data_IF_191570723145
#
_entry.id   IF_191570723145
#
_cell.length_a   1.000
_cell.length_b   1.000
_cell.length_c   1.000
_cell.angle_alpha   90.00
_cell.angle_beta   90.00
_cell.angle_gamma   90.00
#
_symmetry.space_group_name_H-M   'P 1'
#
loop_
_entity.id
_entity.type
_entity.pdbx_description
1 polymer ?
#
# COMPACT_ATOMS: atom_id res chain seq x y z
N UNK A 1 7.56 -33.97 57.69
CA UNK A 1 6.20 -34.35 58.44
C UNK A 1 5.71 -34.23 56.61
N UNK A 2 5.57 -35.08 55.70
CA UNK A 2 5.06 -36.23 55.64
C UNK A 2 3.21 -36.72 55.32
N UNK A 3 2.79 -37.24 54.86
CA UNK A 3 1.68 -37.76 54.33
C UNK A 3 0.91 -37.50 53.13
N UNK A 4 0.57 -37.63 51.80
CA UNK A 4 0.08 -39.62 51.44
C UNK A 4 -0.62 -39.24 50.71
N UNK A 5 -0.61 -39.58 49.50
CA UNK A 5 -1.75 -40.10 48.09
C UNK A 5 -2.42 -40.84 48.98
N UNK A 6 -3.65 -41.02 48.23
CA UNK A 6 -3.66 -42.75 47.53
C UNK A 6 -4.29 -42.57 46.44
N UNK A 7 -3.93 -43.95 45.97
CA UNK A 7 -4.54 -45.12 44.68
C UNK A 7 -5.52 -45.17 44.30
N UNK A 8 -5.96 -44.77 42.89
CA UNK A 8 -6.81 -45.72 41.97
C UNK A 8 -7.74 -46.74 42.66
N UNK A 9 -8.82 -47.17 41.96
CA UNK A 9 -8.81 -48.24 41.52
C UNK A 9 -9.55 -48.71 40.12
N UNK A 10 -8.58 -49.35 39.73
CA UNK A 10 -9.52 -49.87 37.85
C UNK A 10 -10.78 -50.88 38.17
N UNK A 11 -11.56 -50.63 37.12
CA UNK A 11 -12.17 -51.58 36.91
C UNK A 11 -12.62 -51.66 35.50
N UNK A 12 -12.34 -52.70 34.90
CA UNK A 12 -12.65 -54.37 33.89
C UNK A 12 -13.70 -53.87 32.77
N UNK A 13 -13.00 -54.32 31.60
CA UNK A 13 -13.62 -54.97 30.70
C UNK A 13 -14.92 -56.24 30.73
N UNK A 14 -16.00 -55.98 30.13
CA UNK A 14 -16.56 -57.50 29.55
C UNK A 14 -16.27 -57.63 27.97
N UNK A 15 -16.51 -58.78 28.01
CA UNK A 15 -16.00 -59.46 26.43
C UNK A 15 -17.47 -59.53 25.72
N UNK A 16 -17.19 -60.08 24.66
CA UNK A 16 -17.76 -60.22 23.05
C UNK A 16 -18.73 -61.39 23.55
N UNK A 17 -20.15 -61.21 22.32
CA UNK A 17 -20.91 -62.10 22.29
C UNK A 17 -21.48 -62.34 20.73
N UNK A 18 -20.63 -62.72 19.96
CA UNK A 18 -20.66 -63.47 19.13
C UNK A 18 -21.92 -64.02 18.54
N UNK A 19 -22.95 -63.79 17.76
CA UNK A 19 -24.43 -64.69 17.33
C UNK A 19 -24.04 -64.47 15.75
N UNK A 20 -24.10 -65.90 15.35
CA UNK A 20 -24.16 -66.14 14.39
C UNK A 20 -25.87 -65.37 13.12
N UNK A 21 -25.43 -65.72 11.95
CA UNK A 21 -26.34 -65.31 10.24
C UNK A 21 -27.20 -66.36 10.03
N UNK A 22 -28.24 -66.07 9.43
CA UNK A 22 -28.41 -66.78 8.35
C UNK A 22 -28.76 -66.00 7.16
N UNK A 23 -28.56 -66.92 6.45
CA UNK A 23 -27.96 -66.52 4.90
C UNK A 23 -30.22 -66.49 4.68
N UNK A 24 -30.11 -65.68 2.98
CA UNK A 24 -30.85 -65.45 1.77
C UNK A 24 -31.42 -64.45 1.35
N UNK A 25 -31.43 -63.87 0.38
CA UNK A 25 -32.41 -62.91 -0.18
C UNK A 25 -31.55 -61.92 -1.50
N UNK A 26 -31.43 -62.92 -2.84
CA UNK A 26 -31.22 -61.90 -3.79
C UNK A 26 -32.08 -61.14 -4.09
N UNK A 27 -32.05 -59.62 -3.77
CA UNK A 27 -32.60 -58.55 -4.95
C UNK A 27 -31.90 -57.66 -4.92
N UNK A 28 -31.82 -57.64 -6.41
CA UNK A 28 -30.81 -56.91 -7.70
C UNK A 28 -31.55 -55.39 -7.38
N UNK A 29 -30.77 -54.42 -7.12
CA UNK A 29 -30.71 -53.03 -6.64
C UNK A 29 -29.88 -52.06 -7.67
N UNK A 30 -30.65 -51.69 -8.96
CA UNK A 30 -29.94 -51.48 -9.61
C UNK A 30 -29.13 -49.72 -9.04
N UNK A 31 -27.95 -49.52 -9.38
CA UNK A 31 -27.18 -48.29 -9.30
C UNK A 31 -27.68 -47.04 -9.81
N UNK A 32 -28.25 -46.40 -9.22
CA UNK A 32 -28.51 -45.04 -9.73
C UNK A 32 -27.54 -44.93 -9.11
N UNK A 33 -26.05 -44.27 -10.51
CA UNK A 33 -24.85 -43.18 -10.56
C UNK A 33 -25.62 -41.55 -10.52
N UNK A 34 -26.13 -40.91 -9.29
CA UNK A 34 -26.20 -39.49 -9.30
C UNK A 34 -24.79 -39.54 -9.90
N UNK A 35 -24.32 -39.06 -11.53
CA UNK A 35 -23.37 -37.84 -11.29
C UNK A 35 -23.99 -36.49 -10.68
N UNK A 36 -23.94 -36.14 -9.48
CA UNK A 36 -23.68 -34.99 -9.44
C UNK A 36 -22.41 -34.03 -10.27
N UNK A 37 -22.48 -33.88 -11.52
CA UNK A 37 -21.88 -32.35 -12.01
C UNK A 37 -21.32 -31.67 -11.06
N UNK A 38 -20.41 -31.03 -10.06
CA UNK A 38 -20.26 -30.09 -9.41
C UNK A 38 -20.08 -29.46 -10.37
N UNK A 39 -21.06 -27.71 -10.78
CA UNK A 39 -20.30 -26.75 -11.82
C UNK A 39 -19.35 -26.22 -10.59
N UNK A 40 -17.67 -26.63 -10.45
CA UNK A 40 -17.18 -25.26 -10.33
C UNK A 40 -17.19 -24.33 -10.97
N UNK A 41 -17.97 -23.24 -10.43
CA UNK A 41 -17.88 -21.64 -10.43
C UNK A 41 -16.28 -21.50 -10.37
N UNK A 42 -16.04 -21.50 -11.74
CA UNK A 42 -14.88 -20.86 -11.82
C UNK A 42 -14.55 -19.28 -10.90
N UNK A 43 -14.55 -18.97 -10.07
CA UNK A 43 -13.81 -17.69 -9.58
C UNK A 43 -13.60 -17.17 -10.47
N UNK A 44 -14.36 -15.74 -11.44
CA UNK A 44 -13.56 -15.11 -12.48
C UNK A 44 -12.08 -14.61 -12.20
N UNK A 45 -11.18 -15.29 -13.43
CA UNK A 45 -10.19 -15.10 -13.03
C UNK A 45 -9.51 -12.99 -13.28
N UNK A 46 -9.15 -12.74 -12.23
CA UNK A 46 -8.75 -11.15 -11.99
C UNK A 46 -8.23 -11.20 -13.36
N UNK A 47 -9.43 -9.52 -13.53
CA UNK A 47 -9.04 -9.14 -14.91
C UNK A 47 -7.85 -8.89 -15.16
N UNK A 48 -6.92 -9.53 -16.00
CA UNK A 48 -5.53 -9.08 -16.74
C UNK A 48 -5.03 -7.92 -16.62
N UNK A 49 -3.93 -7.30 -15.86
CA UNK A 49 -3.89 -6.23 -15.45
C UNK A 49 -2.27 -5.80 -16.60
N UNK A 50 -2.76 -6.62 -17.80
CA UNK A 50 -2.06 -6.77 -18.92
C UNK A 50 -1.88 -5.66 -19.49
N UNK A 51 -0.79 -4.12 -19.68
CA UNK A 51 -0.52 -3.04 -19.77
C UNK A 51 -0.37 -1.99 -18.88
N UNK A 52 -1.06 -2.50 -17.59
CA UNK A 52 -0.34 -2.05 -16.22
C UNK A 52 1.17 -2.11 -16.17
N UNK A 53 1.58 -0.37 -16.01
CA UNK A 53 3.04 -0.04 -15.59
C UNK A 53 2.84 0.14 -14.26
N UNK A 54 4.34 -0.92 -12.90
CA UNK A 54 4.19 0.12 -12.38
C UNK A 54 5.42 0.30 -11.65
N UNK A 55 5.50 1.75 -11.43
CA UNK A 55 7.57 1.83 -11.18
C UNK A 55 7.41 1.84 -9.56
N UNK A 56 8.30 1.58 -9.22
CA UNK A 56 9.19 1.50 -7.83
C UNK A 56 10.30 2.54 -7.35
N UNK A 57 10.14 3.20 -6.63
CA UNK A 57 11.25 4.11 -6.44
C UNK A 57 11.57 3.92 -4.63
N UNK A 58 13.10 3.42 -4.66
CA UNK A 58 13.63 3.66 -2.88
C UNK A 58 15.01 4.84 -3.29
N UNK A 59 14.83 5.78 -2.28
CA UNK A 59 15.59 6.49 -1.94
C UNK A 59 16.83 6.23 -1.02
N UNK A 60 17.67 6.33 -1.24
CA UNK A 60 18.51 6.23 -0.45
C UNK A 60 18.00 6.89 1.16
N UNK A 61 17.77 5.88 2.62
CA UNK A 61 16.89 6.55 3.71
C UNK A 61 18.44 5.55 5.13
N UNK A 62 19.69 6.07 4.89
CA UNK A 62 20.56 5.42 5.88
C UNK A 62 20.15 4.25 6.41
N UNK A 63 19.55 4.09 7.89
CA UNK A 63 20.21 2.87 8.25
C UNK A 63 18.63 2.41 7.99
N UNK A 64 17.14 2.76 7.76
CA UNK A 64 15.98 2.24 7.16
C UNK A 64 16.10 1.64 5.56
N UNK A 65 17.55 1.93 4.79
CA UNK A 65 17.36 1.90 3.42
C UNK A 65 16.90 -0.08 3.33
N UNK A 66 17.40 -0.90 4.33
CA UNK A 66 17.58 -2.46 3.88
C UNK A 66 15.96 -2.64 3.93
N UNK A 67 15.27 -1.77 5.18
CA UNK A 67 13.60 -2.35 5.31
C UNK A 67 13.20 -1.77 4.06
N UNK A 68 13.43 -0.70 3.23
CA UNK A 68 12.69 0.03 2.34
C UNK A 68 12.74 -0.54 0.76
N UNK A 69 13.71 -1.74 1.11
CA UNK A 69 14.10 -2.39 -0.24
C UNK A 69 13.41 -3.59 -0.05
N UNK A 70 13.82 -4.22 0.71
CA UNK A 70 12.37 -4.96 1.69
C UNK A 70 11.11 -4.79 1.44
N UNK A 71 10.43 -3.63 1.43
CA UNK A 71 9.13 -4.01 1.10
C UNK A 71 8.75 -3.43 0.04
N UNK A 72 9.63 -2.58 -0.98
CA UNK A 72 9.96 -2.70 -2.25
C UNK A 72 9.65 -3.39 -2.85
N UNK A 73 10.46 -4.45 -2.63
CA UNK A 73 10.57 -5.75 -3.44
C UNK A 73 9.66 -6.80 -3.42
N UNK A 74 8.89 -6.74 -2.20
CA UNK A 74 7.33 -7.16 -1.76
C UNK A 74 6.47 -6.73 -2.79
N UNK A 75 6.53 -5.48 -2.57
CA UNK A 75 5.10 -4.58 -3.84
C UNK A 75 5.65 -5.00 -5.02
N UNK A 76 6.84 -4.87 -5.41
CA UNK A 76 6.99 -5.97 -7.00
C UNK A 76 6.69 -6.57 -7.29
N UNK A 77 7.01 -7.79 -6.11
CA UNK A 77 6.75 -9.49 -6.72
C UNK A 77 4.84 -9.09 -6.57
N UNK A 78 4.19 -8.66 -5.76
CA UNK A 78 2.57 -8.48 -5.88
C UNK A 78 2.31 -7.91 -6.92
N UNK A 79 2.65 -6.45 -7.34
CA UNK A 79 2.23 -6.09 -8.59
C UNK A 79 2.47 -7.13 -9.62
N UNK A 80 3.66 -7.52 -9.78
CA UNK A 80 3.68 -8.55 -11.00
C UNK A 80 2.88 -10.03 -11.17
N UNK A 81 2.43 -10.71 -9.83
CA UNK A 81 1.80 -11.56 -9.50
C UNK A 81 0.17 -11.24 -9.98
N UNK A 82 -0.22 -9.94 -10.07
CA UNK A 82 -1.22 -9.28 -10.51
C UNK A 82 -1.24 -9.39 -12.29
N UNK A 83 -0.11 -9.44 -12.70
CA UNK A 83 0.41 -8.93 -14.34
C UNK A 83 1.04 -7.92 -14.56
N UNK A 84 1.28 -7.48 -13.94
CA UNK A 84 1.61 -5.94 -14.04
C UNK A 84 3.32 -5.54 -14.59
N UNK A 85 3.49 -4.78 -15.59
CA UNK A 85 5.05 -4.58 -15.51
C UNK A 85 5.64 -3.57 -14.94
N UNK A 86 6.73 -3.70 -14.18
CA UNK A 86 7.45 -3.23 -12.80
C UNK A 86 8.41 -3.09 -12.82
N UNK A 87 8.82 -1.83 -13.20
CA UNK A 87 10.07 -0.81 -13.66
C UNK A 87 11.08 -0.49 -11.75
N UNK A 88 11.62 -0.87 -11.47
CA UNK A 88 12.30 -0.36 -10.42
C UNK A 88 13.81 0.20 -10.44
N UNK A 89 13.43 1.08 -9.44
CA UNK A 89 14.98 2.02 -9.52
C UNK A 89 15.26 2.43 -7.89
N UNK A 90 16.38 1.49 -7.92
CA UNK A 90 16.74 1.54 -5.94
C UNK A 90 17.75 1.87 -5.86
N UNK A 91 17.80 2.92 -4.75
CA UNK A 91 19.14 3.31 -3.67
C UNK A 91 20.75 1.89 -4.24
N UNK A 92 21.31 2.36 -4.50
CA UNK A 92 22.55 3.04 -4.83
C UNK A 92 22.46 3.97 -6.26
N UNK A 93 21.46 3.38 -7.10
CA UNK A 93 20.92 3.82 -8.58
C UNK A 93 19.79 4.92 -8.65
N UNK A 94 18.98 5.02 -7.61
CA UNK A 94 17.85 6.28 -7.96
C UNK A 94 18.42 7.01 -8.13
N UNK A 95 19.27 7.47 -9.24
CA UNK A 95 19.47 9.08 -9.79
C UNK A 95 18.37 9.52 -10.18
N UNK A 96 17.75 10.76 -10.36
CA UNK A 96 17.04 11.59 -10.75
C UNK A 96 16.34 11.24 -12.69
N UNK A 97 18.04 11.21 -13.18
CA UNK A 97 18.24 10.90 -14.48
C UNK A 97 17.32 9.35 -14.74
N UNK A 98 17.51 8.30 -13.96
CA UNK A 98 16.63 7.00 -13.81
C UNK A 98 15.20 6.72 -13.75
N UNK A 99 15.22 7.77 -12.43
CA UNK A 99 13.68 7.75 -11.95
C UNK A 99 12.56 8.17 -13.02
N UNK A 100 13.20 9.95 -13.82
CA UNK A 100 12.44 10.18 -14.66
C UNK A 100 12.04 9.38 -15.91
N UNK A 101 13.02 8.52 -16.24
CA UNK A 101 12.28 7.57 -17.04
C UNK A 101 12.05 6.67 -16.84
N UNK A 102 12.25 6.14 -15.87
CA UNK A 102 11.04 4.77 -15.56
C UNK A 102 9.83 4.75 -14.91
N UNK A 103 9.40 6.36 -14.34
CA UNK A 103 7.82 6.55 -14.22
C UNK A 103 7.06 7.18 -15.07
N UNK A 104 8.19 7.38 -16.64
CA UNK A 104 7.23 7.87 -17.69
C UNK A 104 5.83 7.10 -17.68
N UNK A 105 4.79 7.53 -17.93
CA UNK A 105 3.36 6.63 -18.17
C UNK A 105 3.23 4.87 -17.18
N UNK A 106 3.34 5.25 -15.91
CA UNK A 106 3.35 4.52 -15.32
C UNK A 106 1.93 4.62 -14.68
N UNK A 107 1.12 4.15 -14.62
CA UNK A 107 -0.01 3.79 -13.90
C UNK A 107 -0.17 3.68 -12.30
N UNK A 108 0.76 3.00 -11.87
CA UNK A 108 0.90 2.70 -10.42
C UNK A 108 2.62 3.65 -10.14
N UNK A 109 2.76 4.80 -9.32
CA UNK A 109 3.99 5.09 -9.00
C UNK A 109 4.19 4.54 -7.26
N UNK A 110 4.98 4.17 -6.72
CA UNK A 110 5.20 3.62 -5.34
C UNK A 110 7.05 4.41 -4.84
N UNK A 111 6.84 5.14 -4.26
CA UNK A 111 8.01 6.14 -3.36
C UNK A 111 8.19 5.82 -2.27
N UNK A 112 9.23 5.16 -1.37
CA UNK A 112 9.88 5.16 -0.50
C UNK A 112 11.24 5.88 -0.42
N UNK A 113 11.22 6.07 1.27
CA UNK A 113 12.50 7.44 1.19
C UNK A 113 12.27 8.36 2.05
N UNK A 114 13.33 8.89 2.15
CA UNK A 114 12.87 10.70 2.84
C UNK A 114 12.02 11.11 2.21
N UNK A 115 11.06 12.12 2.87
CA UNK A 115 10.39 13.40 2.61
C UNK A 115 10.83 14.68 3.12
N UNK A 116 10.80 15.50 2.43
CA UNK A 116 11.18 16.45 2.91
C UNK A 116 9.84 17.69 2.22
N UNK A 117 8.97 17.58 2.99
CA UNK A 117 7.77 18.28 2.94
C UNK A 117 7.47 19.76 3.50
N UNK A 118 7.21 20.47 3.23
CA UNK A 118 6.58 22.03 3.58
C UNK A 118 5.25 21.73 4.04
N UNK A 119 5.20 22.95 5.04
CA UNK A 119 6.17 23.71 5.96
C UNK A 119 7.27 22.24 7.01
N UNK A 120 8.07 22.86 6.67
CA UNK A 120 9.22 22.14 7.77
C UNK A 120 10.50 22.86 8.68
N UNK A 121 11.05 22.46 9.38
CA UNK A 121 12.56 23.58 10.25
C UNK A 121 13.01 23.99 9.35
N UNK A 122 13.57 23.49 8.59
CA UNK A 122 14.68 23.37 7.69
C UNK A 122 14.20 24.63 6.64
N UNK A 123 13.32 24.91 6.05
CA UNK A 123 12.77 25.68 5.01
C UNK A 123 12.02 27.15 5.61
N UNK A 124 11.95 28.13 6.00
CA UNK A 124 11.25 29.50 6.23
C UNK A 124 10.54 29.92 4.84
N UNK A 125 10.52 28.98 3.58
CA UNK A 125 9.60 29.59 2.35
C UNK A 125 9.22 28.33 1.62
N UNK A 126 8.10 27.94 0.89
CA UNK A 126 8.42 26.92 0.21
C UNK A 126 9.14 26.72 -1.01
N UNK A 127 9.88 26.07 -0.58
CA UNK A 127 11.49 26.00 -2.24
C UNK A 127 10.74 24.60 -3.04
N UNK A 128 10.22 25.13 -4.23
CA UNK A 128 9.67 24.28 -4.83
C UNK A 128 10.56 22.90 -5.45
N UNK A 129 11.98 23.32 -5.59
CA UNK A 129 13.46 22.93 -6.36
C UNK A 129 13.32 21.86 -5.43
N UNK A 130 13.11 21.68 -4.01
CA UNK A 130 13.70 21.45 -2.75
C UNK A 130 12.92 20.07 -1.71
N UNK A 131 11.83 20.95 -1.80
CA UNK A 131 10.34 20.24 -1.01
C UNK A 131 9.73 19.56 -2.06
N UNK A 132 8.71 18.76 -1.47
CA UNK A 132 7.40 18.17 -1.73
C UNK A 132 7.58 17.01 -3.13
N UNK A 133 9.02 16.84 -3.05
CA UNK A 133 9.31 15.21 -4.21
C UNK A 133 9.80 14.32 -3.56
N UNK A 134 11.26 14.07 -4.62
CA UNK A 134 12.00 13.23 -4.12
C UNK A 134 13.05 13.20 -3.91
N UNK A 135 13.67 12.43 -2.32
CA UNK A 135 14.81 12.53 -1.87
C UNK A 135 15.39 11.61 -2.69
N UNK A 136 17.01 11.42 -3.77
CA UNK A 136 17.23 10.17 -4.14
C UNK A 136 18.83 10.70 -4.16
N UNK A 137 19.63 9.89 -5.09
CA UNK A 137 21.28 9.61 -5.27
C UNK A 137 21.57 10.57 -5.80
N UNK A 138 22.26 11.81 -5.21
CA UNK A 138 22.97 12.97 -6.26
C UNK A 138 23.51 12.50 -7.67
N UNK A 139 24.25 11.16 -7.48
CA UNK A 139 25.25 10.46 -8.33
C UNK A 139 25.34 8.85 -8.00
N UNK A 140 25.23 8.24 -9.04
CA UNK A 140 25.59 6.79 -8.93
C UNK A 140 26.36 6.35 -7.90
N UNK A 141 27.65 7.13 -7.30
CA UNK A 141 28.49 7.32 -6.12
C UNK A 141 28.31 7.89 -4.64
N UNK A 142 26.92 8.70 -5.36
CA UNK A 142 26.51 8.77 -3.57
C UNK A 142 26.17 8.12 -2.38
N UNK A 143 26.36 6.50 -3.02
CA UNK A 143 25.80 5.43 -1.76
C UNK A 143 24.02 5.49 -0.79
N UNK A 144 24.01 4.88 -0.58
CA UNK A 144 23.00 5.22 0.96
C UNK A 144 22.83 6.30 1.65
N UNK A 145 24.21 7.10 2.14
CA UNK A 145 23.73 8.11 2.89
C UNK A 145 23.72 9.38 2.15
N UNK A 146 23.57 9.82 1.03
CA UNK A 146 23.43 11.25 0.42
C UNK A 146 22.14 11.31 -0.03
N UNK A 147 21.47 12.11 0.27
CA UNK A 147 20.21 12.04 -0.17
C UNK A 147 20.22 13.74 -1.07
N UNK A 148 19.40 13.92 -2.86
CA UNK A 148 19.65 15.13 -2.86
C UNK A 148 18.13 15.11 -3.05
N UNK A 149 17.20 16.12 -2.69
CA UNK A 149 16.06 16.33 -3.35
C UNK A 149 16.04 16.82 -4.87
N UNK A 150 14.72 16.61 -5.37
CA UNK A 150 14.17 16.91 -6.45
C UNK A 150 12.63 16.82 -6.59
N UNK A 151 12.27 18.45 -5.62
CA UNK A 151 11.13 18.62 -4.83
C UNK A 151 9.69 18.92 -6.42
N UNK A 152 9.02 19.55 -5.84
CA UNK A 152 7.54 19.50 -6.60
C UNK A 152 7.73 20.07 -8.28
N UNK A 153 8.64 21.36 -7.99
CA UNK A 153 9.36 22.03 -9.45
C UNK A 153 9.35 20.57 -10.66
N UNK A 154 10.42 19.76 -10.43
CA UNK A 154 10.80 19.01 -11.11
C UNK A 154 9.84 17.29 -11.02
N UNK A 155 9.02 17.41 -10.00
CA UNK A 155 8.06 16.27 -10.70
C UNK A 155 6.80 16.97 -11.72
N UNK A 156 6.27 17.71 -11.35
CA UNK A 156 5.19 18.54 -12.05
C UNK A 156 5.79 19.22 -13.27
N UNK A 157 6.47 18.91 -13.95
CA UNK A 157 7.47 19.45 -15.05
C UNK A 157 8.44 17.85 -15.63
N UNK A 158 8.69 17.51 -15.12
CA UNK A 158 9.41 16.58 -16.05
C UNK A 158 8.83 15.12 -15.94
N UNK A 159 7.90 14.42 -15.23
CA UNK A 159 7.06 13.41 -15.21
C UNK A 159 6.02 13.52 -15.68
N UNK A 160 5.62 12.75 -16.30
CA UNK A 160 4.45 12.32 -17.04
C UNK A 160 4.09 11.24 -16.84
N UNK A 161 2.77 10.51 -15.62
CA UNK A 161 1.89 9.38 -15.83
C UNK A 161 1.11 9.10 -16.37
N UNK A 162 0.54 7.68 -16.84
CA UNK A 162 -0.26 7.16 -17.49
C UNK A 162 -1.69 8.23 -16.77
N UNK A 163 -2.65 8.33 -17.67
CA UNK A 163 -4.26 8.65 -17.52
C UNK A 163 -4.95 8.16 -16.18
N UNK A 164 -5.86 8.44 -15.01
CA UNK A 164 -5.93 7.73 -13.79
C UNK A 164 -5.27 6.91 -12.96
N UNK A 165 -3.53 7.28 -13.38
CA UNK A 165 -2.49 7.08 -12.42
C UNK A 165 -2.93 7.35 -11.44
N UNK A 166 -2.20 6.45 -10.47
CA UNK A 166 -2.23 6.57 -8.93
C UNK A 166 -0.76 6.62 -7.93
N UNK A 167 -0.80 7.20 -7.11
CA UNK A 167 0.48 7.75 -6.36
C UNK A 167 0.63 7.15 -5.08
N UNK A 168 1.44 6.25 -4.57
CA UNK A 168 1.77 5.78 -3.18
C UNK A 168 3.11 6.47 -2.14
N UNK A 169 2.85 7.27 -1.45
CA UNK A 169 4.26 7.77 -1.07
C UNK A 169 3.81 7.25 0.70
N UNK A 170 5.56 6.12 0.59
CA UNK A 170 5.35 5.43 1.75
C UNK A 170 6.13 5.72 2.24
N UNK A 171 6.11 5.65 3.94
CA UNK A 171 7.50 5.84 4.40
C UNK A 171 7.86 7.45 4.71
N UNK A 172 7.48 8.11 4.31
CA UNK A 172 7.72 9.42 3.70
C UNK A 172 7.69 10.56 5.03
N UNK A 173 8.69 11.14 5.16
CA UNK A 173 8.25 12.17 6.44
C UNK A 173 7.32 13.31 5.76
N UNK A 174 6.76 13.85 6.51
CA UNK A 174 5.45 14.95 6.03
C UNK A 174 4.07 14.82 5.20
N UNK A 175 4.50 13.76 4.46
CA UNK A 175 3.61 13.29 3.20
C UNK A 175 2.09 13.38 4.24
N UNK A 176 2.16 12.67 4.97
CA UNK A 176 0.99 12.27 5.88
C UNK A 176 0.31 13.13 6.09
N UNK A 177 1.34 14.69 6.63
CA UNK A 177 1.00 15.71 7.55
C UNK A 177 1.64 15.07 8.61
N UNK A 178 2.30 14.18 9.19
CA UNK A 178 3.15 14.11 10.22
C UNK A 178 4.73 15.14 9.87
N UNK A 179 5.32 14.98 11.43
CA UNK A 179 6.73 15.61 11.72
C UNK A 179 7.93 14.36 11.21
N UNK A 180 9.02 14.59 11.02
CA UNK A 180 10.31 14.04 11.18
C UNK A 180 9.87 13.38 12.70
N UNK A 181 11.01 12.21 13.41
CA UNK A 181 11.24 11.60 14.41
C UNK A 181 12.10 13.08 15.34
N UNK A 182 11.76 13.45 15.91
CA UNK A 182 12.64 14.59 17.20
C UNK A 182 11.92 16.06 16.92
N UNK A 183 11.26 15.94 15.57
CA UNK A 183 10.88 17.48 15.79
C UNK A 183 9.37 17.85 16.43
N UNK A 184 9.11 18.85 16.42
CA UNK A 184 7.70 19.28 17.30
C UNK A 184 6.14 18.66 16.44
N UNK A 185 5.25 18.48 17.05
CA UNK A 185 3.67 17.29 16.59
C UNK A 185 3.55 18.64 15.79
N UNK A 186 2.99 18.79 14.63
CA UNK A 186 2.63 19.73 13.67
C UNK A 186 0.92 19.89 14.40
N UNK A 187 0.60 21.30 14.50
CA UNK A 187 -0.47 21.79 14.34
C UNK A 187 -1.34 20.93 13.49
N UNK A 188 -2.97 20.75 13.36
CA UNK A 188 -4.01 20.75 12.36
C UNK A 188 -3.57 21.50 10.97
N UNK A 189 -3.47 22.50 11.08
CA UNK A 189 -3.23 23.68 9.96
C UNK A 189 -1.86 23.31 9.33
N UNK A 190 -1.12 22.83 10.02
CA UNK A 190 0.41 22.85 9.31
C UNK A 190 0.47 21.33 8.43
N UNK A 191 -0.44 20.32 9.36
CA UNK A 191 -0.64 18.77 9.10
C UNK A 191 -1.34 19.29 7.60
N UNK A 192 -1.90 19.64 7.19
CA UNK A 192 -3.30 19.82 6.43
C UNK A 192 -2.34 20.63 5.05
N UNK A 193 -1.45 21.89 5.27
CA UNK A 193 -0.55 22.36 4.46
C UNK A 193 0.63 21.32 3.82
N UNK A 194 0.64 20.46 5.09
CA UNK A 194 2.29 19.28 4.20
C UNK A 194 1.24 18.54 3.08
N UNK A 195 0.07 18.10 4.02
CA UNK A 195 -0.52 16.82 3.02
C UNK A 195 -0.38 17.56 1.20
N UNK A 196 -1.62 18.78 1.33
CA UNK A 196 -1.63 19.64 0.25
C UNK A 196 -0.58 19.92 -0.59
N UNK A 197 0.42 20.14 -0.22
CA UNK A 197 1.57 21.03 -0.57
C UNK A 197 2.56 19.68 -1.71
N UNK A 198 2.46 18.60 -0.76
CA UNK A 198 3.21 17.32 -0.79
C UNK A 198 2.79 16.61 -2.09
N UNK A 199 1.16 16.36 -2.42
CA UNK A 199 0.67 16.02 -3.02
C UNK A 199 0.72 16.12 -4.31
N UNK A 200 0.40 17.77 -4.10
CA UNK A 200 0.04 19.07 -5.68
C UNK A 200 0.68 18.58 -6.42
N UNK A 201 2.42 18.41 -6.52
CA UNK A 201 3.08 18.12 -7.69
C UNK A 201 3.07 16.91 -8.66
N UNK A 202 2.44 15.57 -7.74
CA UNK A 202 2.29 14.39 -8.29
C UNK A 202 1.06 14.17 -8.84
N UNK A 203 -0.05 14.69 -8.46
CA UNK A 203 -1.40 15.22 -9.57
C UNK A 203 -1.25 15.78 -10.33
N UNK A 204 -0.59 16.86 -10.66
CA UNK A 204 0.02 17.77 -11.73
C UNK A 204 0.59 16.82 -12.65
N UNK A 205 1.22 15.62 -12.48
CA UNK A 205 1.79 14.36 -13.41
C UNK A 205 0.58 13.59 -14.09
N UNK A 206 -0.06 13.55 -14.22
CA UNK A 206 -1.39 13.17 -14.26
C UNK A 206 -2.01 12.30 -13.33
N UNK A 207 -1.99 12.15 -12.33
CA UNK A 207 -2.34 11.28 -11.47
C UNK A 207 -3.35 12.05 -10.96
N UNK A 208 -4.66 10.81 -10.76
CA UNK A 208 -5.90 11.12 -10.08
C UNK A 208 -5.86 10.65 -8.66
N UNK A 209 -5.08 10.38 -7.61
CA UNK A 209 -5.39 10.52 -6.39
C UNK A 209 -3.46 10.26 -6.20
N UNK A 210 -2.60 10.66 -4.63
CA UNK A 210 -1.84 10.71 -3.88
C UNK A 210 -1.95 10.17 -2.66
N UNK A 211 -2.12 8.55 -2.43
CA UNK A 211 -2.02 8.28 -0.65
C UNK A 211 -0.64 8.57 -0.12
N UNK A 212 -0.95 8.45 0.76
CA UNK A 212 0.25 8.66 1.91
C UNK A 212 0.40 7.81 3.35
N UNK A 213 1.17 6.99 3.40
CA UNK A 213 1.05 5.83 4.43
C UNK A 213 2.44 5.90 5.32
N UNK A 214 2.32 5.79 6.52
CA UNK A 214 3.41 5.29 7.17
C UNK A 214 3.73 3.63 7.51
N UNK A 215 2.88 2.94 6.90
CA UNK A 215 2.12 1.58 7.32
C UNK A 215 2.64 0.81 6.08
N UNK A 216 2.47 -0.55 5.82
CA UNK A 216 2.31 -0.85 4.79
C UNK A 216 1.45 -0.55 3.42
N UNK A 217 2.12 -0.68 2.33
CA UNK A 217 1.36 -0.19 1.29
C UNK A 217 0.35 -1.55 0.57
N UNK A 218 1.08 -2.35 0.93
CA UNK A 218 0.48 -4.30 0.23
C UNK A 218 -1.11 -4.11 0.16
N UNK A 219 -2.12 -3.55 0.73
CA UNK A 219 -3.14 -3.63 1.08
C UNK A 219 -3.78 -2.60 -0.27
N UNK A 220 -3.22 -1.39 -0.62
CA UNK A 220 -3.56 -0.45 -1.62
C UNK A 220 -3.55 -0.96 -3.32
N UNK A 221 -2.13 -1.68 -2.81
CA UNK A 221 -1.56 -1.94 -3.78
C UNK A 221 -2.64 -3.37 -4.22
N UNK A 222 -3.20 -4.01 -3.29
CA UNK A 222 -4.12 -5.19 -3.53
C UNK A 222 -5.40 -4.93 -4.07
N UNK A 223 -6.04 -4.06 -3.31
CA UNK A 223 -7.10 -3.11 -3.62
C UNK A 223 -7.43 -2.67 -4.79
N UNK A 224 -6.11 -2.16 -5.20
CA UNK A 224 -6.06 -1.27 -6.91
C UNK A 224 -6.60 -2.74 -7.86
N UNK A 225 -5.53 -3.75 -7.44
CA UNK A 225 -5.76 -4.94 -8.59
C UNK A 225 -7.08 -5.51 -8.35
N UNK A 226 -7.35 -5.68 -7.27
CA UNK A 226 -8.46 -6.79 -7.60
C UNK A 226 -9.83 -6.04 -6.51
N UNK A 227 -10.31 -5.09 -6.13
CA UNK A 227 -11.65 -4.50 -5.94
C UNK A 227 -11.97 -3.40 -7.61
N UNK A 228 -13.37 -3.02 -7.15
CA UNK A 228 -14.01 -1.50 -8.02
C UNK A 228 -14.59 -0.72 -7.08
N UNK A 229 -13.44 -0.82 -5.77
CA UNK A 229 -13.57 -0.21 -4.95
C UNK A 229 -13.66 1.58 -5.27
N UNK A 230 -14.54 2.45 -4.97
CA UNK A 230 -13.86 3.81 -5.16
C UNK A 230 -12.46 4.25 -4.04
N UNK A 231 -11.63 5.23 -4.44
CA UNK A 231 -10.49 5.05 -4.14
C UNK A 231 -10.71 5.50 -2.51
N UNK A 232 -11.71 6.37 -2.21
CA UNK A 232 -12.15 6.86 -0.84
C UNK A 232 -12.19 5.76 0.27
N UNK A 233 -12.96 4.82 -0.88
CA UNK A 233 -13.25 3.35 0.12
C UNK A 233 -12.21 2.08 0.41
N UNK A 234 -11.49 2.35 -0.57
CA UNK A 234 -9.98 1.82 -0.37
C UNK A 234 -9.11 2.19 0.53
N UNK A 235 -9.44 3.43 0.56
CA UNK A 235 -8.62 4.61 2.04
C UNK A 235 -9.18 4.02 3.25
N UNK A 236 -10.36 3.93 3.41
CA UNK A 236 -11.11 4.18 4.48
C UNK A 236 -11.47 2.35 4.98
N UNK A 237 -11.10 1.04 4.21
CA UNK A 237 -10.99 0.31 4.67
C UNK A 237 -9.65 -0.79 4.56
N UNK A 238 -8.67 0.37 4.54
CA UNK A 238 -7.54 -0.15 5.30
C UNK A 238 -7.48 -0.77 6.41
N UNK A 239 -6.63 -1.61 6.93
CA UNK A 239 -5.95 -2.68 8.32
C UNK A 239 -6.20 -1.68 9.13
N UNK A 240 -5.25 -0.71 8.80
CA UNK A 240 -4.57 0.39 9.82
C UNK A 240 -5.03 1.30 10.32
N UNK A 241 -6.54 1.69 9.20
CA UNK A 241 -7.90 2.90 9.64
C UNK A 241 -8.01 2.67 11.07
N UNK A 242 -8.20 4.04 11.27
CA UNK A 242 -8.52 4.81 13.22
C UNK A 242 -9.85 5.42 12.69
N UNK A 243 -10.28 6.06 12.13
CA UNK A 243 -11.28 6.51 11.87
C UNK A 243 -11.65 7.94 13.11
N UNK A 244 -11.32 7.90 13.81
CA UNK A 244 -11.36 8.78 15.44
C UNK A 244 -11.52 10.19 15.29
N UNK A 245 -10.43 10.69 14.45
CA UNK A 245 -9.72 11.77 13.71
C UNK A 245 -9.86 12.31 13.15
N UNK A 246 -10.61 11.33 11.90
CA UNK A 246 -10.65 11.97 10.17
C UNK A 246 -10.41 13.50 10.40
N UNK A 247 -9.74 13.66 9.20
CA UNK A 247 -10.00 15.01 8.54
C UNK A 247 -10.05 14.83 7.18
N UNK A 248 -11.41 16.05 6.33
CA UNK A 248 -10.89 16.15 5.23
C UNK A 248 -11.28 17.56 4.63
N UNK A 249 -10.70 18.14 3.85
CA UNK A 249 -10.81 19.38 2.79
C UNK A 249 -10.69 19.48 2.02
N UNK A 250 -11.18 20.68 1.07
CA UNK A 250 -11.13 20.63 -0.63
C UNK A 250 -8.93 21.40 -0.49
N UNK A 251 -8.66 20.70 -1.09
CA UNK A 251 -7.13 20.70 -2.08
C UNK A 251 -6.86 22.27 -2.49
N UNK A 252 -6.27 23.33 -1.84
CA UNK A 252 -6.38 24.76 -1.96
C UNK A 252 -4.94 24.55 -3.40
N UNK A 253 -4.09 23.90 -3.52
CA UNK A 253 -3.04 23.46 -4.44
C UNK A 253 -3.67 22.96 -5.38
N UNK A 254 -4.70 22.11 -5.81
CA UNK A 254 -5.06 21.38 -6.72
C UNK A 254 -6.63 21.36 -6.84
N UNK A 255 -7.16 22.58 -7.26
CA UNK A 255 -8.78 22.87 -7.39
C UNK A 255 -9.33 21.75 -7.88
N UNK A 256 -10.79 21.62 -7.00
CA UNK A 256 -11.67 20.43 -7.63
C UNK A 256 -11.11 18.80 -7.23
N UNK A 257 -10.22 18.64 -6.80
CA UNK A 257 -9.34 17.40 -5.60
C UNK A 257 -10.12 17.60 -4.18
N UNK A 258 -9.76 16.25 -3.91
CA UNK A 258 -10.31 16.27 -1.87
C UNK A 258 -9.27 15.90 -1.34
N UNK A 259 -8.65 16.33 -0.36
CA UNK A 259 -8.12 15.78 0.96
C UNK A 259 -8.40 15.11 1.71
N UNK A 260 -7.88 13.84 2.28
CA UNK A 260 -8.58 13.24 3.68
C UNK A 260 -6.82 12.50 4.32
N UNK A 261 -7.10 12.78 6.02
CA UNK A 261 -6.35 12.23 6.75
C UNK A 261 -6.80 11.66 7.52
N UNK A 262 -6.53 10.67 8.09
CA UNK A 262 -6.83 9.44 9.21
C UNK A 262 -5.65 9.86 10.44
N UNK A 263 -5.53 10.49 11.06
CA UNK A 263 -4.92 10.63 12.35
C UNK A 263 -5.30 9.35 13.54
N UNK A 264 -3.52 8.98 13.97
CA UNK A 264 -4.04 7.93 15.04
C UNK A 264 -4.76 8.09 16.25
N UNK A 265 -4.05 9.84 16.98
CA UNK A 265 -4.36 10.75 17.93
C UNK A 265 -3.96 11.89 17.22
N UNK A 266 -4.36 12.92 18.03
CA UNK A 266 -4.59 14.72 17.75
C UNK A 266 -2.86 14.98 17.83
N UNK A 267 -2.23 15.20 16.44
CA UNK A 267 -0.77 14.82 16.05
C UNK A 267 -0.53 14.21 15.93
N UNK A 268 -1.06 12.98 15.48
CA UNK A 268 -0.42 11.59 14.91
C UNK A 268 -0.86 11.41 13.66
N UNK A 269 -0.31 12.02 12.53
CA UNK A 269 -0.83 11.54 11.12
C UNK A 269 0.20 10.76 10.38
N UNK A 270 -0.33 9.93 10.04
CA UNK A 270 0.06 8.01 9.56
C UNK A 270 -0.42 7.96 8.47
N UNK A 271 -1.81 8.40 7.56
CA UNK A 271 -2.01 8.49 6.57
C UNK A 271 -3.00 9.47 6.14
N UNK A 272 -2.87 9.61 4.78
CA UNK A 272 -3.17 10.59 3.85
C UNK A 272 -3.81 10.23 2.32
N UNK A 273 -5.20 11.00 1.80
CA UNK A 273 -5.26 10.73 0.33
C UNK A 273 -5.28 12.17 -0.24
N UNK A 274 -5.25 12.51 -1.42
CA UNK A 274 -5.43 13.56 -1.79
C UNK A 274 -6.05 13.24 -3.35
N UNK A 275 -7.43 13.42 -3.71
CA UNK A 275 -7.40 13.72 -5.56
C UNK A 275 -8.56 13.11 -5.66
N UNK A 276 -8.83 12.66 -6.91
CA UNK A 276 -10.70 12.19 -7.13
C UNK A 276 -10.94 11.13 -6.54
N UNK A 277 -11.20 11.42 -5.53
CA UNK A 277 -11.87 10.10 -4.41
C UNK A 277 -12.67 9.63 -4.60
N UNK A 278 -13.48 9.81 -5.81
CA UNK A 278 -14.76 8.89 -6.59
C UNK A 278 -14.55 8.73 -7.78
N UNK A 279 -13.32 8.21 -7.58
CA UNK A 279 -12.31 7.51 -9.17
C UNK A 279 -12.31 5.99 -8.55
N UNK A 280 -13.00 4.96 -9.03
CA UNK A 280 -12.67 3.50 -8.83
C UNK A 280 -11.56 2.82 -9.62
N UNK A 281 -11.22 1.41 -8.54
CA UNK A 281 -10.28 0.94 -8.60
C UNK A 281 -10.46 0.65 -10.19
N UNK A 282 -11.86 -0.04 -10.37
CA UNK A 282 -11.99 -0.30 -11.92
C UNK A 282 -11.73 0.46 -12.70
N UNK A 283 -11.69 1.72 -13.09
CA UNK A 283 -11.23 3.28 -13.81
C UNK A 283 -9.92 3.26 -13.96
N UNK A 284 -8.75 2.90 -12.75
CA UNK A 284 -7.68 2.82 -12.50
C UNK A 284 -7.38 1.59 -13.43
N UNK A 285 -8.04 0.48 -13.91
CA UNK A 285 -7.50 -0.52 -14.39
C UNK A 285 -7.27 -0.41 -15.82
N UNK A 286 -8.43 0.67 -16.28
CA UNK A 286 -8.73 0.46 -18.07
C UNK A 286 -8.29 1.57 -18.34
#
# INVERSE_FOLDING_TARGET
>A
MSAGAPVAPRAASPQLALTRAPRRGLLVALLAALLATGSLVAAPAPASAAGIKVAIVVGPAGSLTSSYLRSARGYAAQARSYGATVAEVYTPNATWARVRAAVQGANLLIYLGHGNGFPNPYNATLTPLKVDGFGLNGSLSSGNVRTTYFGEYYVRTQVKLAPNAVVILNHLCYSTGSSEPGNPTPTPTVARQRVDNFTAGFLRTGAQAVFATLGEASYLIDSLFTSDQALLDIFWNAPDRTWAYRISFPSARTPGMTAVMDPKAPGTYHRSVVGNLSMTAATWRS
#
